data_IF_223009111599
#
_entry.id   IF_223009111599
#
_cell.length_a   1.000
_cell.length_b   1.000
_cell.length_c   1.000
_cell.angle_alpha   90.00
_cell.angle_beta   90.00
_cell.angle_gamma   90.00
#
_symmetry.space_group_name_H-M   'P 1'
#
loop_
_entity.id
_entity.type
_entity.pdbx_description
1 polymer ?
#
# COMPACT_ATOMS: atom_id res chain seq x y z
N UNK A 1 14.95 25.08 35.22
CA UNK A 1 14.35 24.02 36.45
C UNK A 1 13.04 24.50 36.60
N UNK A 2 11.89 25.37 37.34
CA UNK A 2 10.14 25.33 37.44
C UNK A 2 9.47 25.09 36.34
N UNK A 3 9.91 25.23 34.75
CA UNK A 3 9.27 25.23 33.52
C UNK A 3 9.47 23.70 33.98
N UNK A 4 10.08 22.54 33.89
CA UNK A 4 10.19 21.33 33.97
C UNK A 4 9.19 20.53 34.87
N UNK A 5 9.23 21.03 35.82
CA UNK A 5 8.05 20.33 37.12
C UNK A 5 6.98 20.08 36.76
N UNK A 6 6.27 21.91 35.86
CA UNK A 6 5.25 22.52 35.72
C UNK A 6 4.99 21.24 34.25
N UNK A 7 5.88 21.48 33.72
CA UNK A 7 5.53 20.12 32.02
C UNK A 7 5.20 18.73 32.73
N UNK A 8 5.83 18.20 33.83
CA UNK A 8 5.53 16.93 34.16
C UNK A 8 4.12 16.87 35.15
N UNK A 9 3.85 17.89 35.39
CA UNK A 9 2.86 18.06 36.00
C UNK A 9 1.63 18.46 35.75
N UNK A 10 0.90 19.00 34.19
CA UNK A 10 0.23 19.13 32.98
C UNK A 10 0.37 17.53 32.76
N UNK A 11 1.28 16.79 32.17
CA UNK A 11 1.19 15.51 31.48
C UNK A 11 0.52 14.54 32.80
N UNK A 12 0.77 14.78 34.44
CA UNK A 12 0.44 13.60 35.38
C UNK A 12 -1.20 14.25 35.47
N UNK A 13 -1.29 15.40 35.83
CA UNK A 13 -3.08 15.90 36.02
C UNK A 13 -4.02 15.93 34.81
N UNK A 14 -3.58 16.36 33.58
CA UNK A 14 -4.27 16.89 32.58
C UNK A 14 -4.09 15.29 31.27
N UNK A 15 -3.50 15.18 30.74
CA UNK A 15 -2.88 14.25 30.14
C UNK A 15 -3.82 12.59 30.02
N UNK A 16 -3.88 12.03 28.88
CA UNK A 16 -4.26 10.59 29.12
C UNK A 16 -3.91 9.63 29.79
N UNK A 17 -4.72 8.58 30.74
CA UNK A 17 -3.94 7.71 30.89
C UNK A 17 -2.92 6.68 30.40
N UNK A 18 -3.21 6.57 29.45
CA UNK A 18 -2.08 5.96 28.78
C UNK A 18 -0.72 6.28 28.09
N UNK A 19 -0.94 8.15 28.21
CA UNK A 19 0.60 8.34 28.39
C UNK A 19 1.30 8.28 29.72
N UNK A 20 0.48 8.16 30.83
CA UNK A 20 1.08 8.09 31.99
C UNK A 20 2.02 6.95 32.72
N UNK A 21 3.07 7.19 31.79
CA UNK A 21 4.39 5.77 32.31
C UNK A 21 5.37 6.97 32.68
N UNK A 22 6.57 5.93 33.09
CA UNK A 22 7.81 6.54 33.62
C UNK A 22 9.25 6.79 32.72
N UNK A 23 8.64 6.00 31.36
CA UNK A 23 8.95 6.83 30.38
C UNK A 23 8.85 8.13 29.75
N UNK A 24 7.73 8.24 29.83
CA UNK A 24 7.17 9.41 29.32
C UNK A 24 7.60 10.66 30.16
N UNK A 25 7.65 10.21 31.12
CA UNK A 25 8.02 11.73 32.35
C UNK A 25 9.45 11.88 32.15
N UNK A 26 10.29 10.66 32.01
CA UNK A 26 11.65 10.98 31.98
C UNK A 26 12.06 11.74 30.37
N UNK A 27 11.19 11.63 29.30
CA UNK A 27 11.43 11.89 27.81
C UNK A 27 11.21 13.30 28.08
N UNK A 28 10.35 14.08 29.07
CA UNK A 28 9.84 15.55 29.30
C UNK A 28 10.71 16.07 29.96
N UNK A 29 12.03 15.68 30.07
CA UNK A 29 12.98 16.19 31.25
C UNK A 29 13.87 16.47 30.09
N UNK A 30 14.36 16.03 28.59
CA UNK A 30 14.93 16.39 27.82
C UNK A 30 14.97 17.62 27.36
N UNK A 31 15.70 18.45 27.29
CA UNK A 31 16.04 19.95 26.73
C UNK A 31 17.11 19.95 25.81
N UNK A 32 17.37 20.54 24.53
CA UNK A 32 18.40 20.40 23.61
C UNK A 32 18.89 19.10 23.35
N UNK A 33 17.82 18.07 23.33
CA UNK A 33 19.08 16.76 22.94
C UNK A 33 19.93 16.25 23.68
N UNK A 34 19.85 16.84 25.23
CA UNK A 34 20.23 16.50 26.60
C UNK A 34 19.29 15.65 27.74
N UNK A 35 20.18 14.25 27.71
CA UNK A 35 19.16 13.94 28.97
C UNK A 35 19.92 13.90 30.18
N UNK A 36 19.24 14.74 30.92
CA UNK A 36 19.90 15.11 32.47
C UNK A 36 20.54 13.90 33.24
N UNK A 37 21.39 13.63 34.03
CA UNK A 37 21.42 12.58 35.20
C UNK A 37 20.61 12.00 35.88
N UNK A 38 19.98 10.96 36.10
CA UNK A 38 19.28 10.21 36.53
C UNK A 38 18.83 10.74 38.03
N UNK A 39 19.80 10.54 38.57
CA UNK A 39 19.58 11.50 39.88
C UNK A 39 19.10 12.61 39.88
N UNK A 40 18.89 13.82 38.70
CA UNK A 40 18.25 15.14 38.50
C UNK A 40 16.97 14.84 38.07
N UNK A 41 16.73 13.71 37.15
CA UNK A 41 15.76 13.75 36.63
C UNK A 41 14.59 13.37 37.64
N UNK A 42 15.44 11.85 39.05
CA UNK A 42 14.13 11.59 39.65
C UNK A 42 14.20 12.70 40.45
N UNK A 43 15.22 13.47 41.00
CA UNK A 43 14.43 14.91 41.79
C UNK A 43 13.40 15.96 41.58
N UNK A 44 13.41 15.72 39.58
CA UNK A 44 12.37 16.44 39.11
C UNK A 44 11.39 15.59 39.29
N UNK A 45 10.83 14.13 39.09
CA UNK A 45 9.73 13.65 38.59
C UNK A 45 9.36 13.58 40.11
N UNK A 46 10.04 13.29 41.19
CA UNK A 46 9.55 13.34 42.84
C UNK A 46 8.75 14.34 43.02
N UNK A 47 9.06 15.59 42.76
CA UNK A 47 8.56 16.88 43.33
C UNK A 47 7.56 17.28 42.58
N UNK A 48 6.84 16.71 41.32
CA UNK A 48 6.52 17.12 40.28
C UNK A 48 4.84 15.86 40.91
N UNK A 49 5.46 14.55 41.29
CA UNK A 49 4.34 13.74 41.50
C UNK A 49 3.88 13.90 42.44
N UNK A 50 4.62 14.29 43.95
CA UNK A 50 3.95 14.97 44.94
C UNK A 50 3.13 15.76 45.11
N UNK A 51 3.37 17.18 44.14
CA UNK A 51 2.36 18.19 43.97
C UNK A 51 1.21 18.20 43.23
N UNK A 52 1.53 17.24 41.73
CA UNK A 52 -0.13 16.60 41.04
C UNK A 52 -0.37 15.78 42.24
N UNK A 53 -0.43 14.97 43.31
CA UNK A 53 -1.24 14.10 44.00
C UNK A 53 -1.97 15.19 44.86
N UNK A 54 -1.50 16.49 44.97
CA UNK A 54 -2.76 16.92 45.97
C UNK A 54 -3.64 17.67 44.87
N UNK A 55 -3.45 17.42 43.63
CA UNK A 55 -4.39 18.13 42.98
C UNK A 55 -5.29 17.31 42.24
N UNK A 56 -5.16 15.81 42.34
CA UNK A 56 -6.19 15.17 41.46
C UNK A 56 -7.21 14.09 42.49
N UNK A 57 -8.00 14.53 42.10
CA UNK A 57 -9.82 13.60 42.86
C UNK A 57 -9.56 12.27 42.21
N UNK A 58 -9.66 12.02 41.09
CA UNK A 58 -9.92 11.28 40.37
C UNK A 58 -9.03 9.94 40.70
N UNK A 59 -9.50 8.68 41.73
CA UNK A 59 -8.96 7.82 42.11
C UNK A 59 -7.83 6.46 41.10
N UNK A 60 -8.19 6.36 40.07
CA UNK A 60 -8.02 5.95 39.01
C UNK A 60 -6.19 6.35 38.71
N UNK A 61 -6.61 7.52 37.85
CA UNK A 61 -5.11 8.74 37.64
C UNK A 61 -4.47 8.91 38.96
N UNK A 62 -4.94 8.55 40.04
CA UNK A 62 -4.06 9.20 41.47
C UNK A 62 -3.27 7.50 41.62
N UNK A 63 -4.08 6.90 41.52
CA UNK A 63 -3.41 5.27 41.19
C UNK A 63 -2.39 5.01 40.06
N UNK A 64 -2.38 5.48 39.26
CA UNK A 64 -1.20 5.40 37.72
C UNK A 64 -0.29 6.57 38.12
N UNK A 65 -0.29 7.52 38.53
CA UNK A 65 0.55 8.23 39.29
C UNK A 65 1.45 7.93 40.22
N UNK A 66 0.57 7.39 41.21
CA UNK A 66 1.49 6.98 42.31
C UNK A 66 2.70 5.43 41.58
N UNK A 67 2.42 4.86 40.34
CA UNK A 67 3.07 3.36 39.83
C UNK A 67 4.21 4.40 39.05
N UNK A 68 4.66 6.03 38.53
CA UNK A 68 5.55 6.62 38.09
C UNK A 68 6.60 6.48 38.70
N UNK A 69 6.66 6.87 40.02
CA UNK A 69 8.26 6.34 41.05
C UNK A 69 8.64 5.22 40.95
N UNK A 70 8.06 4.40 41.26
CA UNK A 70 8.77 2.71 40.59
C UNK A 70 9.00 2.50 39.58
N UNK A 71 8.51 3.05 38.15
CA UNK A 71 8.92 3.49 37.11
C UNK A 71 10.24 3.57 36.71
N UNK A 72 10.41 4.71 37.07
CA UNK A 72 11.53 5.49 36.75
C UNK A 72 13.07 5.09 36.78
N UNK A 73 13.46 3.96 37.36
CA UNK A 73 14.17 3.21 37.01
C UNK A 73 14.29 2.78 35.32
N UNK A 74 12.97 1.37 35.14
CA UNK A 74 13.35 1.43 33.70
C UNK A 74 12.95 2.14 32.49
N UNK A 75 11.98 3.38 33.13
CA UNK A 75 11.75 4.09 31.97
C UNK A 75 12.34 5.26 32.01
N UNK A 76 14.09 5.41 32.55
CA UNK A 76 14.85 6.26 31.99
C UNK A 76 16.36 5.57 31.11
N UNK A 77 16.10 3.85 31.50
CA UNK A 77 17.13 2.92 30.96
C UNK A 77 16.00 2.62 29.40
N UNK A 78 15.03 2.85 29.52
CA UNK A 78 13.91 2.91 28.16
C UNK A 78 14.60 4.11 27.12
N UNK A 79 14.50 5.15 27.87
CA UNK A 79 14.37 6.75 27.29
C UNK A 79 16.47 6.57 27.05
N UNK A 80 17.22 6.10 27.67
CA UNK A 80 18.48 6.17 27.04
C UNK A 80 18.71 5.09 26.24
N UNK A 81 18.46 4.10 26.19
CA UNK A 81 17.72 3.26 25.01
C UNK A 81 17.28 3.56 23.82
N UNK A 82 16.84 4.25 23.68
CA UNK A 82 15.84 4.73 22.54
C UNK A 82 16.71 6.47 21.74
N UNK A 83 17.56 6.81 22.76
CA UNK A 83 18.79 7.61 22.05
C UNK A 83 19.74 7.18 21.74
N UNK A 84 20.05 5.88 22.19
CA UNK A 84 21.27 5.22 21.56
C UNK A 84 20.94 4.53 20.47
N UNK A 85 19.65 4.25 20.12
CA UNK A 85 19.00 3.85 18.72
C UNK A 85 18.60 5.11 17.94
N UNK A 86 18.77 6.20 18.38
CA UNK A 86 18.91 7.38 17.47
C UNK A 86 17.07 7.56 17.40
N UNK A 87 16.37 6.46 17.87
CA UNK A 87 14.82 6.78 17.81
C UNK A 87 14.45 8.08 18.65
N UNK A 88 15.02 8.67 19.27
CA UNK A 88 14.00 9.40 19.89
C UNK A 88 14.97 11.05 18.81
N UNK A 89 16.21 10.53 18.46
CA UNK A 89 16.81 11.72 17.18
C UNK A 89 15.33 11.91 16.31
N UNK A 90 14.44 12.69 16.60
CA UNK A 90 14.38 13.81 15.44
C UNK A 90 15.70 13.77 14.85
N UNK A 91 16.05 12.79 14.31
CA UNK A 91 16.02 12.84 12.28
C UNK A 91 15.16 14.22 11.98
N UNK A 92 15.06 15.15 11.98
CA UNK A 92 14.59 16.01 10.61
C UNK A 92 15.04 15.21 9.44
N UNK A 93 14.17 13.64 9.42
CA UNK A 93 13.81 13.68 8.43
C UNK A 93 13.39 14.87 7.63
N UNK A 94 14.84 15.46 7.25
CA UNK A 94 14.12 15.87 5.78
C UNK A 94 12.90 15.63 4.98
N UNK A 95 11.78 16.11 5.46
CA UNK A 95 10.96 16.02 4.54
C UNK A 95 11.39 16.61 3.55
N UNK A 96 11.09 15.92 2.72
CA UNK A 96 10.84 16.03 1.14
C UNK A 96 10.14 17.79 1.04
N UNK A 97 10.13 18.50 1.83
CA UNK A 97 10.18 19.71 1.93
C UNK A 97 10.93 20.45 0.57
N UNK A 98 11.04 20.99 -0.44
CA UNK A 98 11.63 21.75 -1.17
C UNK A 98 12.25 22.43 -0.19
N UNK A 99 13.33 22.66 0.26
CA UNK A 99 13.70 23.48 1.10
C UNK A 99 13.47 25.29 0.56
N UNK A 100 13.19 26.08 0.92
CA UNK A 100 12.72 27.36 -0.22
C UNK A 100 14.01 28.16 -0.66
N UNK A 101 15.23 27.08 -0.50
CA UNK A 101 16.02 27.52 -1.20
C UNK A 101 16.07 26.83 -2.48
N UNK A 102 15.35 25.90 -3.06
CA UNK A 102 15.40 24.82 -4.04
C UNK A 102 14.29 25.34 -4.65
N UNK A 103 13.17 25.72 -3.54
CA UNK A 103 12.12 27.08 -4.32
C UNK A 103 12.63 28.10 -5.18
N UNK A 104 13.09 28.53 -4.94
CA UNK A 104 13.82 29.98 -4.94
C UNK A 104 14.80 29.61 -5.75
N UNK A 105 15.29 28.79 -6.14
CA UNK A 105 16.37 27.48 -7.51
C UNK A 105 15.22 27.77 -8.73
N UNK A 106 14.50 26.67 -8.42
CA UNK A 106 13.62 26.56 -9.28
C UNK A 106 12.99 27.48 -10.19
N UNK A 107 12.49 28.78 -9.16
CA UNK A 107 11.62 30.02 -9.83
C UNK A 107 13.04 30.55 -10.67
N UNK A 108 13.85 30.83 -9.98
CA UNK A 108 15.16 32.01 -10.71
C UNK A 108 15.08 30.76 -12.55
N UNK A 109 15.45 29.67 -12.30
CA UNK A 109 15.02 28.55 -13.59
C UNK A 109 13.94 28.79 -14.09
N UNK A 110 12.92 28.71 -13.70
CA UNK A 110 11.46 28.98 -14.72
C UNK A 110 11.46 30.52 -15.59
N UNK A 111 12.00 31.73 -14.34
CA UNK A 111 11.61 32.88 -14.98
C UNK A 111 13.12 33.10 -15.78
N UNK A 112 14.19 32.61 -16.16
CA UNK A 112 15.20 32.39 -17.16
C UNK A 112 14.65 32.12 -18.24
N UNK A 113 13.98 30.57 -18.38
CA UNK A 113 13.41 29.77 -19.28
C UNK A 113 12.44 30.81 -20.13
N UNK A 114 11.19 31.44 -19.44
CA UNK A 114 10.53 32.38 -19.67
C UNK A 114 11.16 33.68 -20.40
N UNK A 115 12.49 34.13 -20.26
CA UNK A 115 13.06 35.28 -21.01
C UNK A 115 13.60 34.77 -21.77
N UNK A 116 13.48 33.70 -22.06
CA UNK A 116 13.51 33.35 -24.07
C UNK A 116 12.50 32.75 -24.95
N UNK A 117 11.57 33.66 -25.46
CA UNK A 117 10.36 33.31 -26.38
C UNK A 117 10.96 32.87 -27.62
N UNK A 118 10.37 31.82 -27.82
CA UNK A 118 10.72 31.19 -29.16
C UNK A 118 10.00 31.72 -30.48
N UNK A 119 8.86 32.52 -30.06
CA UNK A 119 7.56 32.83 -31.34
C UNK A 119 7.30 34.43 -30.47
N UNK A 120 6.97 34.96 -31.48
CA UNK A 120 6.48 36.69 -30.87
C UNK A 120 4.76 36.26 -30.42
N UNK A 121 3.91 35.09 -30.13
CA UNK A 121 2.59 34.94 -29.60
C UNK A 121 3.56 34.15 -27.95
N UNK A 122 4.63 33.84 -28.40
CA UNK A 122 5.25 33.06 -27.23
C UNK A 122 5.60 34.52 -25.73
N UNK A 123 6.75 35.20 -26.70
CA UNK A 123 6.35 36.19 -25.68
C UNK A 123 5.65 37.34 -24.94
N UNK A 124 4.46 37.73 -25.83
CA UNK A 124 3.02 38.14 -24.89
C UNK A 124 2.57 36.92 -23.73
N UNK A 125 2.90 35.90 -24.00
CA UNK A 125 2.34 34.48 -22.66
C UNK A 125 3.71 35.13 -21.77
N UNK A 126 4.75 34.53 -22.25
CA UNK A 126 5.42 34.37 -21.28
C UNK A 126 5.93 35.71 -20.26
N UNK A 127 5.47 36.57 -20.85
CA UNK A 127 5.83 38.20 -20.04
C UNK A 127 4.41 37.94 -19.10
N UNK A 128 3.38 37.89 -19.65
CA UNK A 128 2.50 37.57 -18.39
C UNK A 128 2.62 36.21 -17.50
N UNK A 129 3.27 35.47 -17.81
CA UNK A 129 3.38 34.58 -16.79
C UNK A 129 4.56 34.89 -15.84
N UNK A 130 5.19 35.55 -16.56
CA UNK A 130 6.90 36.01 -15.53
C UNK A 130 6.09 36.80 -14.36
N UNK A 131 5.06 37.88 -14.95
CA UNK A 131 4.41 39.27 -14.20
C UNK A 131 3.35 37.99 -13.15
N UNK A 132 2.84 37.25 -13.62
CA UNK A 132 1.61 36.50 -12.99
C UNK A 132 3.03 36.05 -11.08
N UNK A 133 4.07 35.39 -11.81
CA UNK A 133 4.70 34.51 -10.57
C UNK A 133 5.32 35.74 -9.75
N UNK A 134 5.45 37.05 -9.76
CA UNK A 134 6.02 37.94 -8.91
C UNK A 134 4.78 38.24 -8.08
N UNK A 135 4.21 37.63 -8.26
CA UNK A 135 2.81 37.91 -7.49
C UNK A 135 2.41 36.87 -6.29
N UNK A 136 3.18 35.83 -7.10
CA UNK A 136 2.53 34.31 -5.81
C UNK A 136 4.10 33.75 -5.56
N UNK A 137 5.61 33.81 -5.57
CA UNK A 137 6.28 33.89 -5.72
C UNK A 137 6.71 33.68 -4.18
N UNK A 138 5.77 34.24 -3.33
CA UNK A 138 6.33 34.05 -1.79
C UNK A 138 5.59 33.46 -1.10
N UNK A 139 4.44 32.64 -1.83
CA UNK A 139 3.47 31.91 -0.77
C UNK A 139 3.50 30.53 -1.37
N UNK A 140 4.19 30.11 -3.04
CA UNK A 140 4.65 29.20 -3.50
C UNK A 140 5.33 28.34 -2.43
N UNK A 141 4.45 26.45 -2.20
CA UNK A 141 4.87 25.36 -1.61
C UNK A 141 5.44 24.51 -2.69
N UNK A 142 5.96 23.22 -1.72
CA UNK A 142 6.93 22.24 -2.50
C UNK A 142 5.07 21.75 -3.31
N UNK A 143 4.06 21.93 -3.11
CA UNK A 143 2.81 20.77 -3.18
C UNK A 143 2.30 22.43 -4.67
N UNK A 144 2.82 23.14 -4.95
CA UNK A 144 2.79 24.19 -6.51
C UNK A 144 3.54 23.42 -7.41
N UNK A 145 3.12 23.20 -8.32
CA UNK A 145 3.75 22.49 -10.00
C UNK A 145 4.62 23.73 -10.27
N UNK A 146 4.64 25.13 -9.87
CA UNK A 146 5.58 26.15 -10.21
C UNK A 146 6.61 25.75 -9.21
N UNK A 147 6.81 25.72 -8.43
CA UNK A 147 7.95 25.44 -7.42
C UNK A 147 9.02 23.87 -8.00
N UNK A 148 8.20 23.03 -8.90
CA UNK A 148 8.93 22.51 -9.98
C UNK A 148 9.34 22.72 -11.01
N UNK A 149 9.12 23.83 -11.22
CA UNK A 149 8.70 24.18 -12.54
C UNK A 149 8.54 24.14 -13.80
N UNK A 150 7.18 23.64 -13.23
CA UNK A 150 6.15 22.86 -13.71
C UNK A 150 4.31 24.29 -13.91
N UNK A 151 4.24 24.38 -15.21
CA UNK A 151 3.17 25.42 -15.10
C UNK A 151 1.78 23.99 -15.56
N UNK A 152 0.72 24.70 -14.48
CA UNK A 152 -0.45 24.05 -14.89
C UNK A 152 -1.64 24.86 -15.11
N UNK A 153 -2.26 24.59 -15.74
CA UNK A 153 -3.20 25.26 -16.06
C UNK A 153 -4.65 25.68 -15.14
N UNK A 154 -4.65 25.19 -13.87
CA UNK A 154 -4.89 25.24 -12.87
C UNK A 154 -5.17 26.44 -11.85
N UNK A 155 -3.59 26.74 -12.33
CA UNK A 155 -2.56 27.39 -11.37
C UNK A 155 -3.04 28.72 -11.40
N UNK A 156 -3.01 29.93 -10.38
CA UNK A 156 -3.18 30.95 -10.51
C UNK A 156 -2.89 32.20 -11.35
N UNK A 157 -1.20 31.56 -11.95
CA UNK A 157 -0.64 32.30 -13.28
C UNK A 157 -1.28 31.80 -14.53
N UNK A 158 -2.12 30.62 -14.69
CA UNK A 158 -2.25 30.48 -15.88
C UNK A 158 -3.93 31.08 -16.01
N UNK A 159 -4.14 31.01 -15.07
CA UNK A 159 -5.96 31.85 -14.50
C UNK A 159 -6.11 32.97 -14.71
N UNK A 160 -5.28 33.99 -14.23
CA UNK A 160 -4.92 35.77 -14.60
C UNK A 160 -4.54 35.90 -15.61
N UNK A 161 -4.24 34.93 -16.63
CA UNK A 161 -3.76 35.19 -18.42
C UNK A 161 -4.85 36.10 -18.61
N UNK A 162 -4.98 37.04 -20.05
CA UNK A 162 -5.83 37.17 -20.67
C UNK A 162 -6.50 36.10 -21.80
N UNK A 163 -7.47 36.14 -22.24
CA UNK A 163 -8.49 35.60 -22.75
C UNK A 163 -7.34 34.87 -24.28
N UNK A 164 -6.80 35.98 -24.96
CA UNK A 164 -5.41 35.75 -26.14
C UNK A 164 -4.71 34.42 -25.77
N UNK A 165 -3.98 34.75 -24.30
CA UNK A 165 -2.60 34.14 -23.93
C UNK A 165 -3.38 32.54 -23.42
N UNK A 166 -4.31 32.60 -22.59
CA UNK A 166 -4.82 31.67 -21.84
C UNK A 166 -5.29 30.63 -23.41
N UNK A 167 -5.82 30.71 -24.57
CA UNK A 167 -6.08 30.21 -25.70
C UNK A 167 -4.57 29.64 -26.36
N UNK A 168 -3.43 30.06 -26.35
CA UNK A 168 -2.61 30.19 -27.02
C UNK A 168 -2.04 29.05 -26.18
N UNK A 169 -1.83 29.50 -24.63
CA UNK A 169 -1.16 28.02 -23.54
C UNK A 169 -2.24 27.05 -23.82
N UNK A 170 -3.79 26.83 -23.44
CA UNK A 170 -4.48 25.69 -24.13
C UNK A 170 -4.46 24.99 -25.33
N UNK A 171 -3.83 25.73 -26.40
CA UNK A 171 -3.96 25.26 -27.60
C UNK A 171 -2.71 23.85 -28.03
N UNK A 172 -2.11 23.55 -27.25
CA UNK A 172 -1.66 21.68 -27.19
C UNK A 172 -2.73 20.73 -26.77
N UNK A 173 -2.88 21.12 -25.43
CA UNK A 173 -4.34 20.53 -24.91
C UNK A 173 -5.42 20.63 -25.62
N UNK A 174 -5.81 21.30 -26.19
CA UNK A 174 -7.05 21.24 -26.87
C UNK A 174 -6.98 20.47 -28.53
N UNK A 175 -5.70 20.56 -28.81
CA UNK A 175 -5.00 19.81 -30.07
C UNK A 175 -5.11 18.22 -29.64
N UNK A 176 -4.73 17.69 -28.65
CA UNK A 176 -4.42 16.41 -27.79
C UNK A 176 -6.08 15.81 -28.12
N UNK A 177 -7.35 16.63 -27.17
CA UNK A 177 -7.93 16.31 -27.12
C UNK A 177 -9.08 15.11 -28.45
N UNK A 178 -9.29 14.43 -28.39
CA UNK A 178 -10.20 13.68 -29.67
C UNK A 178 -11.82 13.97 -28.99
N UNK A 179 -12.79 14.35 -29.67
CA UNK A 179 -14.04 14.13 -29.70
C UNK A 179 -14.09 12.50 -29.70
N UNK A 180 -14.99 11.87 -28.46
CA UNK A 180 -15.75 10.69 -28.63
C UNK A 180 -16.14 10.61 -30.14
N UNK A 181 -16.26 9.22 -31.27
CA UNK A 181 -17.14 9.33 -32.32
C UNK A 181 -18.21 8.65 -32.00
N UNK A 182 -19.50 9.01 -32.28
CA UNK A 182 -20.64 9.11 -31.92
C UNK A 182 -21.16 7.42 -31.64
N UNK A 183 -20.17 6.97 -32.58
CA UNK A 183 -20.63 5.40 -32.51
C UNK A 183 -20.29 4.56 -31.24
N UNK A 184 -19.17 5.06 -30.81
CA UNK A 184 -18.58 4.69 -29.51
C UNK A 184 -19.23 5.16 -28.49
N UNK A 185 -19.78 6.34 -28.08
CA UNK A 185 -21.20 6.57 -27.60
C UNK A 185 -21.89 6.28 -27.16
N UNK A 186 -22.75 5.24 -28.43
CA UNK A 186 -23.71 5.08 -28.82
C UNK A 186 -23.61 3.64 -27.93
N UNK A 187 -22.38 2.89 -28.50
CA UNK A 187 -21.40 1.51 -27.85
C UNK A 187 -22.06 1.87 -25.92
N UNK A 188 -21.07 2.39 -25.64
CA UNK A 188 -21.56 2.96 -24.00
C UNK A 188 -22.63 3.16 -23.59
N UNK A 189 -23.59 3.88 -24.41
CA UNK A 189 -25.06 4.03 -23.85
C UNK A 189 -25.54 2.56 -24.05
N UNK A 190 -25.48 1.94 -25.28
CA UNK A 190 -25.98 -0.09 -25.33
C UNK A 190 -25.40 -0.29 -24.29
N UNK A 191 -24.45 -0.14 -23.90
CA UNK A 191 -23.74 -1.37 -22.86
C UNK A 191 -24.50 -0.97 -21.44
N UNK A 192 -24.61 0.10 -21.14
CA UNK A 192 -25.16 0.69 -19.86
C UNK A 192 -26.69 -0.03 -20.15
N UNK A 193 -27.05 0.51 -20.99
CA UNK A 193 -28.73 0.01 -20.79
C UNK A 193 -28.97 -1.41 -21.08
N UNK A 194 -27.95 -2.03 -21.51
CA UNK A 194 -28.35 -3.82 -21.42
C UNK A 194 -27.77 -4.41 -20.54
N UNK A 195 -26.97 -3.83 -19.87
CA UNK A 195 -26.22 -4.70 -17.99
C UNK A 195 -26.92 -5.02 -17.39
N UNK A 196 -27.09 -6.42 -17.66
CA UNK A 196 -28.20 -7.34 -16.54
C UNK A 196 -26.64 -7.81 -15.92
N UNK A 197 -26.73 -7.88 -14.69
CA UNK A 197 -25.96 -8.71 -13.61
C UNK A 197 -26.34 -9.89 -13.92
N UNK A 198 -25.33 -10.69 -14.29
CA UNK A 198 -25.11 -12.21 -14.61
C UNK A 198 -26.05 -12.96 -13.63
N UNK A 199 -26.94 -13.60 -13.97
CA UNK A 199 -27.60 -14.82 -12.64
C UNK A 199 -26.54 -15.83 -12.53
N UNK A 200 -26.54 -16.43 -11.37
CA UNK A 200 -25.60 -17.61 -11.07
C UNK A 200 -26.25 -18.63 -11.59
N UNK A 201 -25.54 -19.25 -12.79
CA UNK A 201 -26.45 -20.62 -13.42
C UNK A 201 -26.38 -21.79 -12.11
N UNK A 202 -28.04 -22.33 -12.23
CA UNK A 202 -28.10 -23.40 -11.01
C UNK A 202 -27.36 -24.89 -11.98
N UNK A 203 -26.50 -24.66 -12.32
CA UNK A 203 -26.06 -26.12 -13.51
C UNK A 203 -24.98 -26.72 -12.52
N UNK A 204 -24.86 -26.17 -11.19
CA UNK A 204 -23.42 -26.43 -10.39
C UNK A 204 -23.88 -26.82 -8.91
N UNK A 205 -25.37 -26.55 -8.88
CA UNK A 205 -25.80 -26.32 -7.75
C UNK A 205 -25.96 -27.63 -6.85
N UNK A 206 -25.47 -28.76 -7.35
CA UNK A 206 -24.75 -30.28 -6.87
C UNK A 206 -23.45 -30.47 -6.83
N UNK A 207 -22.40 -29.51 -7.17
CA UNK A 207 -20.88 -30.39 -7.54
C UNK A 207 -20.15 -30.43 -6.53
N UNK A 208 -19.25 -31.39 -6.12
CA UNK A 208 -18.72 -31.70 -5.39
C UNK A 208 -17.05 -32.48 -5.67
N UNK A 209 -16.26 -32.68 -4.82
CA UNK A 209 -15.08 -32.64 -5.52
C UNK A 209 -15.00 -34.11 -5.00
N UNK A 210 -14.65 -34.65 -6.59
CA UNK A 210 -15.02 -35.93 -7.01
C UNK A 210 -13.72 -35.94 -7.60
N UNK A 211 -13.13 -35.89 -7.77
CA UNK A 211 -11.90 -36.02 -8.40
C UNK A 211 -12.24 -35.88 -10.30
N UNK A 212 -13.99 -35.32 -10.62
CA UNK A 212 -14.45 -35.27 -12.26
C UNK A 212 -13.95 -33.69 -12.82
N UNK A 213 -13.85 -33.40 -14.06
CA UNK A 213 -14.15 -32.35 -14.40
C UNK A 213 -15.54 -31.50 -14.64
N UNK A 214 -15.90 -30.83 -14.13
CA UNK A 214 -17.50 -29.93 -14.19
C UNK A 214 -17.59 -29.45 -15.20
N UNK A 215 -16.43 -29.04 -16.26
CA UNK A 215 -16.59 -28.81 -17.75
C UNK A 215 -16.45 -29.33 -18.30
N UNK A 216 -17.49 -29.55 -20.00
CA UNK A 216 -16.81 -30.13 -20.66
C UNK A 216 -15.38 -30.08 -21.53
N UNK A 217 -15.67 -31.34 -22.46
CA UNK A 217 -14.07 -30.61 -23.22
C UNK A 217 -14.16 -29.93 -24.04
N UNK A 218 -14.95 -29.15 -24.99
CA UNK A 218 -14.96 -28.03 -25.10
C UNK A 218 -15.33 -26.48 -24.78
N UNK A 219 -15.88 -26.61 -23.28
CA UNK A 219 -15.28 -25.27 -22.46
C UNK A 219 -13.86 -25.53 -21.82
N UNK A 220 -13.68 -26.54 -22.12
CA UNK A 220 -11.83 -26.85 -21.16
C UNK A 220 -11.22 -25.93 -22.20
N UNK A 221 -11.51 -26.73 -23.58
CA UNK A 221 -10.50 -26.18 -24.41
C UNK A 221 -10.72 -24.69 -24.80
N UNK A 222 -11.50 -23.93 -24.94
CA UNK A 222 -11.80 -22.94 -24.92
C UNK A 222 -11.51 -21.92 -24.01
N UNK A 223 -11.11 -22.80 -22.73
CA UNK A 223 -10.75 -21.42 -21.49
C UNK A 223 -9.28 -21.87 -21.62
N UNK A 224 -8.89 -23.31 -21.73
CA UNK A 224 -6.99 -23.31 -22.37
C UNK A 224 -6.90 -22.44 -23.34
N UNK A 225 -7.29 -22.19 -24.79
CA UNK A 225 -6.76 -21.20 -25.79
C UNK A 225 -6.97 -19.95 -25.36
N UNK A 226 -7.60 -19.73 -24.21
CA UNK A 226 -7.55 -18.22 -23.52
C UNK A 226 -6.37 -17.80 -22.83
N UNK A 227 -6.20 -18.92 -21.72
CA UNK A 227 -4.95 -19.03 -21.09
C UNK A 227 -3.96 -18.97 -21.99
N UNK A 228 -4.15 -19.91 -23.15
CA UNK A 228 -2.60 -19.39 -24.07
C UNK A 228 -2.33 -18.24 -25.18
N UNK A 229 -3.22 -17.87 -25.27
CA UNK A 229 -3.24 -16.18 -25.58
C UNK A 229 -2.70 -15.29 -24.74
N UNK A 230 -3.04 -15.19 -23.42
CA UNK A 230 -2.16 -14.73 -22.42
C UNK A 230 -0.72 -14.76 -22.28
N UNK A 231 -0.75 -16.55 -22.34
CA UNK A 231 0.69 -16.80 -22.23
C UNK A 231 1.68 -16.12 -23.06
N UNK A 232 0.57 -16.19 -24.79
CA UNK A 232 1.72 -15.65 -25.69
C UNK A 232 1.63 -13.75 -25.62
N UNK A 233 1.03 -13.77 -25.34
CA UNK A 233 1.18 -12.16 -24.61
C UNK A 233 2.38 -12.01 -23.64
N UNK A 234 2.49 -12.76 -22.72
CA UNK A 234 3.44 -12.94 -22.27
C UNK A 234 5.16 -13.11 -22.76
N UNK A 235 4.92 -13.68 -23.37
CA UNK A 235 5.94 -14.34 -24.06
C UNK A 235 6.57 -13.53 -25.02
N UNK A 236 5.85 -12.00 -25.41
CA UNK A 236 5.99 -11.25 -26.27
C UNK A 236 6.17 -9.91 -25.86
N UNK A 237 6.22 -9.87 -24.28
CA UNK A 237 6.32 -8.76 -23.31
C UNK A 237 8.16 -8.45 -23.53
N UNK A 238 8.44 -7.41 -24.04
CA UNK A 238 10.22 -6.82 -23.71
C UNK A 238 10.71 -7.30 -22.48
N UNK A 239 9.68 -7.01 -21.47
CA UNK A 239 10.42 -6.89 -20.04
C UNK A 239 10.80 -8.55 -19.41
N UNK A 240 10.11 -9.26 -20.12
CA UNK A 240 10.84 -11.00 -20.04
C UNK A 240 11.29 -11.73 -20.83
N UNK A 241 11.62 -11.40 -22.36
CA UNK A 241 12.04 -12.02 -23.21
C UNK A 241 13.67 -12.16 -22.61
N UNK A 242 13.93 -11.64 -22.00
CA UNK A 242 15.44 -12.12 -22.00
C UNK A 242 15.83 -12.55 -20.38
N UNK A 243 16.61 -13.92 -19.83
CA UNK A 243 17.20 -13.69 -18.43
C UNK A 243 17.56 -12.33 -17.50
N UNK A 244 18.33 -11.92 -18.48
CA UNK A 244 18.55 -10.40 -17.97
C UNK A 244 17.27 -9.64 -17.66
N UNK A 245 16.49 -9.31 -18.49
CA UNK A 245 15.24 -7.88 -18.47
C UNK A 245 14.25 -8.83 -17.38
N UNK A 246 13.94 -9.80 -17.19
CA UNK A 246 13.71 -10.37 -15.84
C UNK A 246 14.46 -10.40 -15.09
N UNK A 247 15.47 -10.75 -14.47
CA UNK A 247 16.22 -10.40 -13.23
C UNK A 247 15.97 -8.85 -12.78
N UNK A 248 15.81 -7.98 -13.86
CA UNK A 248 15.34 -6.51 -13.34
C UNK A 248 13.99 -6.56 -12.66
N UNK A 249 12.96 -6.99 -12.97
CA UNK A 249 11.75 -7.28 -12.83
C UNK A 249 11.30 -7.12 -11.27
N UNK A 250 10.55 -6.30 -10.81
CA UNK A 250 10.21 -6.28 -9.52
C UNK A 250 8.61 -7.16 -9.25
N UNK A 251 8.54 -7.72 -8.11
CA UNK A 251 7.56 -8.35 -7.77
C UNK A 251 6.64 -8.13 -8.05
N UNK A 252 6.29 -6.97 -8.33
CA UNK A 252 5.04 -6.09 -7.78
C UNK A 252 4.67 -6.44 -9.80
N UNK A 253 5.78 -5.93 -10.40
CA UNK A 253 5.76 -5.91 -11.64
C UNK A 253 5.34 -7.55 -12.53
N UNK A 254 5.55 -8.40 -11.84
CA UNK A 254 5.88 -9.98 -12.08
C UNK A 254 4.19 -10.56 -12.14
N UNK A 255 3.62 -10.39 -10.48
CA UNK A 255 2.38 -10.01 -10.37
C UNK A 255 1.35 -9.78 -11.30
N UNK A 256 1.52 -8.47 -11.96
CA UNK A 256 0.77 -7.54 -12.41
C UNK A 256 1.07 -7.83 -13.95
N UNK A 257 1.54 -8.80 -14.31
CA UNK A 257 2.23 -8.77 -15.63
C UNK A 257 1.95 -9.98 -16.21
N UNK A 258 2.32 -10.92 -15.12
CA UNK A 258 2.20 -12.52 -15.12
C UNK A 258 1.19 -13.24 -14.73
N UNK A 259 1.03 -12.97 -13.27
CA UNK A 259 -0.38 -14.25 -12.28
C UNK A 259 -0.73 -12.98 -12.54
N UNK A 260 -1.46 -11.94 -12.43
CA UNK A 260 -3.06 -11.56 -12.72
C UNK A 260 -3.58 -11.55 -13.83
N UNK A 261 -3.01 -11.46 -15.05
CA UNK A 261 -3.48 -11.94 -16.92
C UNK A 261 -4.13 -13.60 -16.40
N UNK A 262 -2.62 -14.57 -16.15
CA UNK A 262 -3.10 -16.01 -15.92
C UNK A 262 -4.45 -16.32 -15.42
N UNK A 263 -4.22 -15.40 -13.94
CA UNK A 263 -5.37 -16.08 -13.29
C UNK A 263 -6.83 -15.61 -13.81
N UNK A 264 -6.53 -13.64 -13.96
CA UNK A 264 -7.88 -13.76 -14.77
C UNK A 264 -8.49 -14.68 -16.27
N UNK A 265 -7.76 -14.86 -17.28
CA UNK A 265 -7.86 -15.56 -17.85
C UNK A 265 -8.27 -17.15 -17.46
N UNK A 266 -8.01 -17.63 -16.59
CA UNK A 266 -8.06 -19.28 -15.86
C UNK A 266 -9.69 -18.79 -14.71
N UNK A 267 -9.97 -17.76 -14.49
CA UNK A 267 -11.36 -17.48 -13.91
C UNK A 267 -12.68 -16.89 -14.63
N UNK A 268 -12.00 -16.31 -15.77
CA UNK A 268 -12.81 -15.46 -16.46
C UNK A 268 -14.52 -16.55 -16.75
N UNK A 269 -15.65 -15.47 -16.63
CA UNK A 269 -16.69 -16.43 -17.04
C UNK A 269 -16.86 -17.57 -16.09
N UNK A 270 -16.59 -17.92 -15.08
CA UNK A 270 -17.09 -18.88 -14.46
C UNK A 270 -18.92 -18.99 -14.04
N UNK A 271 -18.98 -20.09 -14.55
CA UNK A 271 -20.63 -20.72 -14.52
C UNK A 271 -21.02 -19.99 -12.97
N UNK A 272 -20.54 -20.24 -11.99
CA UNK A 272 -21.42 -19.57 -10.67
C UNK A 272 -21.28 -18.41 -10.51
N UNK A 273 -20.81 -17.34 -11.23
CA UNK A 273 -20.60 -16.05 -11.28
C UNK A 273 -19.53 -15.19 -11.23
N UNK A 274 -19.33 -13.56 -11.21
CA UNK A 274 -17.65 -13.26 -11.60
C UNK A 274 -17.63 -12.84 -9.77
N UNK A 275 -15.09 -13.29 -10.35
CA UNK A 275 -14.34 -13.91 -9.75
C UNK A 275 -13.90 -11.94 -9.34
N UNK A 276 -13.56 -11.37 -7.96
CA UNK A 276 -12.88 -10.35 -8.39
C UNK A 276 -11.52 -10.68 -8.04
N UNK A 277 -10.57 -10.48 -8.55
CA UNK A 277 -9.42 -10.84 -8.02
C UNK A 277 -8.52 -9.53 -7.54
N UNK A 278 -8.38 -9.45 -6.39
CA UNK A 278 -7.59 -8.33 -5.23
C UNK A 278 -6.11 -9.11 -5.25
N UNK A 279 -4.92 -7.93 -6.09
CA UNK A 279 -3.93 -7.77 -5.49
C UNK A 279 -3.91 -7.41 -3.84
N UNK A 280 -3.52 -7.39 -3.31
CA UNK A 280 -2.76 -7.05 -2.05
C UNK A 280 -1.33 -7.57 -1.22
N UNK A 281 -0.48 -6.51 -1.21
CA UNK A 281 0.96 -7.17 -0.69
C UNK A 281 0.56 -6.91 0.76
N UNK A 282 0.87 -8.06 1.35
CA UNK A 282 0.92 -8.38 2.53
C UNK A 282 2.41 -8.66 3.03
N UNK A 283 2.89 -7.18 3.58
CA UNK A 283 4.04 -7.21 4.56
C UNK A 283 4.22 -8.20 5.31
N UNK A 284 5.57 -9.05 5.18
CA UNK A 284 6.31 -10.32 5.71
C UNK A 284 6.63 -9.54 7.01
N UNK A 285 6.84 -10.01 8.16
CA UNK A 285 7.56 -9.92 9.00
C UNK A 285 9.11 -9.84 9.14
N UNK A 286 9.59 -10.56 7.80
CA UNK A 286 11.02 -10.40 7.65
C UNK A 286 11.28 -8.85 6.82
N UNK A 287 10.81 -7.97 6.65
CA UNK A 287 10.68 -6.55 5.80
C UNK A 287 10.42 -5.89 6.87
N UNK A 288 9.76 -6.46 8.27
CA UNK A 288 9.57 -5.26 8.98
C UNK A 288 11.56 -6.13 9.86
N UNK A 289 11.62 -6.91 10.23
CA UNK A 289 12.92 -7.45 10.86
C UNK A 289 14.02 -6.85 10.24
N UNK A 290 13.91 -6.43 8.73
CA UNK A 290 15.50 -5.40 7.99
C UNK A 290 15.84 -4.50 8.54
N UNK A 291 14.37 -3.60 8.80
CA UNK A 291 14.56 -2.30 9.51
C UNK A 291 15.26 -2.43 11.15
N UNK A 292 15.17 -3.65 11.86
CA UNK A 292 15.35 -3.53 13.02
C UNK A 292 16.89 -4.09 12.98
N UNK A 293 17.79 -4.75 11.96
CA UNK A 293 18.47 -5.58 12.53
C UNK A 293 19.88 -4.53 12.31
N UNK A 294 20.14 -3.56 13.54
CA UNK A 294 21.25 -2.46 13.35
C UNK A 294 22.71 -2.78 13.32
N UNK A 295 23.62 -2.28 12.33
CA UNK A 295 24.99 -1.99 12.55
C UNK A 295 25.38 -0.60 11.81
N UNK A 296 25.83 0.14 12.04
CA UNK A 296 26.54 0.98 11.74
C UNK A 296 27.61 1.18 9.54
N UNK A 297 26.88 1.00 9.19
CA UNK A 297 27.33 1.06 7.96
C UNK A 297 26.04 1.67 7.04
N UNK A 298 26.30 2.49 6.37
CA UNK A 298 25.39 2.95 4.95
C UNK A 298 25.88 1.63 3.58
N UNK A 299 24.90 0.66 4.45
CA UNK A 299 24.42 -0.16 2.63
C UNK A 299 23.39 0.20 3.09
N UNK A 300 23.45 1.27 1.71
CA UNK A 300 22.19 1.71 0.64
C UNK A 300 21.75 -0.25 0.84
N UNK A 301 20.61 -1.01 1.88
CA UNK A 301 19.99 -2.05 0.88
C UNK A 301 19.61 -1.75 -0.38
N UNK A 302 19.85 -1.59 -1.56
CA UNK A 302 19.51 -1.60 -2.43
C UNK A 302 18.04 -2.80 -2.17
N UNK A 303 16.79 -2.28 -2.08
CA UNK A 303 15.62 -3.22 -1.88
C UNK A 303 15.99 -4.35 -3.26
N UNK A 304 16.49 -5.37 -2.90
CA UNK A 304 16.47 -6.27 -3.68
C UNK A 304 14.98 -6.55 -4.37
N UNK A 305 14.69 -5.53 -5.22
CA UNK A 305 13.47 -5.80 -6.03
C UNK A 305 14.01 -6.71 -7.21
N UNK A 306 15.02 -7.16 -7.57
CA UNK A 306 15.30 -8.71 -7.77
C UNK A 306 15.05 -9.46 -7.35
N UNK A 307 13.79 -10.04 -8.50
CA UNK A 307 13.31 -11.01 -7.85
C UNK A 307 13.93 -12.08 -9.28
N UNK A 308 14.61 -13.27 -8.57
CA UNK A 308 14.77 -14.35 -9.60
C UNK A 308 13.70 -14.59 -9.86
N UNK A 309 12.81 -14.70 -10.88
CA UNK A 309 11.46 -14.88 -11.31
C UNK A 309 11.27 -16.18 -10.78
N UNK A 310 10.40 -16.52 -9.44
CA UNK A 310 10.06 -17.89 -9.12
C UNK A 310 9.31 -18.79 -10.42
N UNK A 311 10.17 -19.51 -11.16
CA UNK A 311 8.99 -20.27 -11.89
C UNK A 311 7.92 -20.89 -11.72
N UNK A 312 7.84 -21.90 -10.76
CA UNK A 312 7.08 -22.28 -9.92
C UNK A 312 5.76 -21.61 -9.39
N UNK A 313 4.98 -22.14 -9.68
CA UNK A 313 3.73 -21.72 -9.07
C UNK A 313 2.58 -22.76 -8.12
N UNK A 314 2.37 -22.85 -7.29
CA UNK A 314 2.18 -23.61 -6.17
C UNK A 314 0.54 -23.44 -5.94
N UNK A 315 -0.52 -24.79 -5.81
CA UNK A 315 -1.33 -24.73 -5.92
C UNK A 315 -1.28 -25.25 -4.41
N UNK A 316 -2.05 -24.68 -3.31
CA UNK A 316 -2.27 -24.98 -1.95
C UNK A 316 -3.89 -24.49 -1.74
N UNK A 317 -4.48 -25.57 -0.60
CA UNK A 317 -5.45 -25.60 -0.11
C UNK A 317 -5.65 -25.48 1.43
N UNK A 318 -6.38 -24.56 2.18
CA UNK A 318 -6.11 -24.30 3.64
C UNK A 318 -7.63 -24.07 3.82
N UNK A 319 -8.19 -25.76 4.49
CA UNK A 319 -9.20 -26.24 4.73
C UNK A 319 -9.62 -26.52 6.62
N UNK A 320 -10.78 -26.32 6.80
CA UNK A 320 -11.24 -26.73 8.37
C UNK A 320 -11.32 -28.15 8.18
N UNK A 321 -10.75 -28.76 9.35
CA UNK A 321 -11.28 -30.28 9.32
C UNK A 321 -12.65 -30.56 10.41
N UNK A 322 -13.55 -31.76 10.48
CA UNK A 322 -14.77 -31.87 10.85
C UNK A 322 -14.38 -31.11 12.95
N UNK A 323 -12.83 -31.53 13.32
CA UNK A 323 -12.38 -30.62 14.59
C UNK A 323 -12.78 -29.09 14.63
N UNK A 324 -12.94 -28.66 13.12
CA UNK A 324 -12.49 -26.88 13.27
C UNK A 324 -11.02 -26.85 13.00
N UNK A 325 -10.04 -27.91 12.84
CA UNK A 325 -8.45 -27.64 13.20
C UNK A 325 -8.26 -27.39 11.19
N UNK A 326 -7.74 -26.28 10.92
CA UNK A 326 -6.87 -25.40 10.00
C UNK A 326 -6.01 -26.58 9.55
N UNK A 327 -6.01 -26.97 8.08
CA UNK A 327 -4.78 -27.80 7.65
C UNK A 327 -4.80 -27.03 6.29
N UNK A 328 -3.51 -27.35 5.80
CA UNK A 328 -2.75 -26.59 4.66
C UNK A 328 -2.45 -27.58 3.91
N UNK A 329 -2.84 -28.09 2.52
CA UNK A 329 -2.58 -28.86 1.45
C UNK A 329 -1.91 -27.98 0.51
N UNK A 330 -0.63 -29.19 0.18
CA UNK A 330 -0.17 -28.98 -0.97
C UNK A 330 -0.95 -30.03 -1.98
N UNK A 331 -1.44 -28.93 -3.34
CA UNK A 331 -2.20 -29.87 -4.05
C UNK A 331 -1.29 -30.45 -5.51
N UNK A 332 -0.82 -29.10 -6.04
CA UNK A 332 0.21 -29.44 -6.99
C UNK A 332 1.06 -27.95 -7.39
N UNK A 333 1.76 -27.95 -8.93
CA UNK A 333 2.51 -26.97 -8.73
C UNK A 333 3.13 -27.51 -10.23
N UNK A 334 3.35 -25.99 -10.59
CA UNK A 334 4.11 -26.42 -12.29
C UNK A 334 5.13 -25.06 -12.25
N UNK A 335 6.23 -25.25 -13.39
CA UNK A 335 7.00 -23.89 -14.00
C UNK A 335 6.16 -23.08 -14.93
N UNK A 336 6.12 -21.26 -15.00
CA UNK A 336 4.99 -20.54 -15.32
C UNK A 336 6.32 -20.90 -16.38
N UNK A 337 6.28 -20.98 -17.41
CA UNK A 337 7.35 -21.17 -19.09
C UNK A 337 6.66 -19.37 -19.57
N UNK A 338 8.32 -18.99 -19.42
CA UNK A 338 8.55 -17.37 -19.69
C UNK A 338 9.24 -17.43 -21.45
N UNK A 339 9.12 -18.41 -21.88
CA UNK A 339 9.88 -18.69 -23.14
C UNK A 339 8.91 -20.12 -23.63
N UNK A 340 9.40 -19.69 -25.02
CA UNK A 340 8.71 -21.09 -25.86
C UNK A 340 8.86 -22.25 -26.00
N UNK A 341 10.01 -22.75 -25.03
CA UNK A 341 11.48 -23.60 -25.63
C UNK A 341 10.21 -25.19 -24.87
N UNK A 342 9.66 -25.26 -24.38
CA UNK A 342 8.89 -26.52 -23.31
C UNK A 342 7.52 -26.62 -23.48
N UNK A 343 6.57 -27.26 -24.46
CA UNK A 343 5.49 -27.60 -24.44
C UNK A 343 5.00 -28.13 -23.19
N UNK A 344 5.93 -29.19 -22.89
CA UNK A 344 5.74 -29.87 -21.15
C UNK A 344 5.65 -28.74 -19.95
N UNK A 345 5.66 -27.81 -19.79
CA UNK A 345 6.38 -27.03 -19.29
C UNK A 345 4.57 -26.01 -19.13
N UNK A 346 4.56 -25.61 -20.52
CA UNK A 346 2.82 -25.07 -20.81
C UNK A 346 1.90 -25.79 -20.28
N UNK A 347 1.69 -27.03 -20.81
CA UNK A 347 1.33 -28.83 -20.28
C UNK A 347 0.72 -28.62 -18.98
N UNK A 348 1.30 -28.16 -18.00
CA UNK A 348 2.01 -28.79 -17.00
C UNK A 348 1.32 -27.51 -16.37
N UNK A 349 1.48 -26.39 -16.71
CA UNK A 349 0.77 -25.01 -15.91
C UNK A 349 -0.47 -24.78 -16.55
N UNK A 350 -1.21 -25.18 -17.62
CA UNK A 350 -2.24 -25.13 -18.47
C UNK A 350 -3.48 -26.05 -17.02
N UNK A 351 -2.50 -27.37 -16.77
CA UNK A 351 -3.49 -28.63 -16.08
C UNK A 351 -3.06 -27.84 -14.64
N UNK A 352 -2.41 -27.32 -13.59
CA UNK A 352 -2.61 -26.40 -13.07
C UNK A 352 -3.92 -25.67 -12.81
N UNK A 353 -3.83 -24.81 -13.53
CA UNK A 353 -4.61 -23.43 -13.94
C UNK A 353 -6.47 -23.93 -13.83
N UNK A 354 -5.92 -25.30 -14.67
CA UNK A 354 -7.23 -25.94 -15.24
C UNK A 354 -8.28 -26.61 -13.59
N UNK A 355 -7.06 -27.41 -13.06
CA UNK A 355 -7.70 -27.81 -11.58
C UNK A 355 -7.56 -26.38 -10.70
N UNK A 356 -7.24 -25.66 -10.79
CA UNK A 356 -7.02 -24.30 -9.72
C UNK A 356 -9.47 -23.83 -10.17
N UNK A 357 -9.19 -23.98 -11.25
CA UNK A 357 -10.45 -22.92 -11.94
C UNK A 357 -11.77 -24.49 -11.65
N UNK A 358 -11.31 -25.15 -11.90
CA UNK A 358 -12.36 -26.69 -11.48
C UNK A 358 -12.78 -26.96 -9.78
N UNK A 359 -11.72 -26.13 -9.08
CA UNK A 359 -11.94 -26.17 -7.47
C UNK A 359 -13.43 -24.96 -7.34
N UNK A 360 -12.64 -24.37 -7.43
CA UNK A 360 -13.39 -23.04 -7.76
C UNK A 360 -14.96 -23.10 -8.16
N UNK A 361 -14.82 -23.79 -9.05
CA UNK A 361 -16.67 -24.35 -9.82
C UNK A 361 -17.04 -24.73 -8.50
N UNK A 362 -16.06 -25.74 -7.93
CA UNK A 362 -17.23 -26.91 -6.76
C UNK A 362 -17.50 -25.76 -5.76
N UNK A 363 -16.24 -25.05 -5.15
CA UNK A 363 -16.41 -24.63 -3.83
C UNK A 363 -17.58 -22.91 -3.80
N UNK A 364 -17.49 -22.33 -4.64
CA UNK A 364 -18.51 -21.10 -5.20
C UNK A 364 -20.13 -22.15 -5.03
N UNK A 365 -20.05 -23.43 -5.94
CA UNK A 365 -20.98 -24.36 -5.58
C UNK A 365 -22.04 -24.20 -4.20
N UNK A 366 -20.62 -24.39 -3.34
CA UNK A 366 -21.06 -25.31 -1.84
C UNK A 366 -21.19 -23.90 -1.19
N UNK A 367 -20.73 -22.79 -1.66
CA UNK A 367 -21.11 -21.56 -0.99
C UNK A 367 -22.38 -20.77 -1.17
N UNK A 368 -22.94 -20.83 -2.26
CA UNK A 368 -23.90 -20.16 -2.85
C UNK A 368 -25.14 -21.41 -1.87
N UNK A 369 -24.94 -22.85 -1.97
CA UNK A 369 -26.39 -23.55 -0.94
C UNK A 369 -25.93 -23.32 0.35
N UNK A 370 -24.87 -23.05 1.23
CA UNK A 370 -24.35 -22.55 2.46
C UNK A 370 -25.60 -21.25 2.60
N UNK A 371 -25.41 -20.21 1.71
CA UNK A 371 -25.84 -19.19 1.89
C UNK A 371 -27.94 -19.44 1.40
N UNK A 372 -27.86 -20.22 0.53
CA UNK A 372 -29.57 -20.38 0.90
C UNK A 372 -30.09 -21.51 1.86
N UNK A 373 -29.69 -21.80 2.43
CA UNK A 373 -29.40 -22.59 3.63
C UNK A 373 -29.62 -21.58 4.58
N UNK A 374 -29.10 -20.65 5.07
CA UNK A 374 -28.68 -20.10 5.98
C UNK A 374 -29.68 -18.60 5.94
N UNK A 375 -30.59 -18.37 4.61
CA UNK A 375 -31.57 -17.30 4.02
C UNK A 375 -32.81 -18.08 4.41
N UNK A 376 -32.88 -19.55 4.52
CA UNK A 376 -34.07 -20.82 4.67
C UNK A 376 -34.37 -20.93 6.60
N UNK A 377 -32.45 -20.95 7.07
CA UNK A 377 -32.64 -21.39 8.63
C UNK A 377 -31.31 -20.77 9.18
N UNK A 378 -31.57 -19.25 9.60
CA UNK A 378 -29.79 -18.35 9.90
C UNK A 378 -29.52 -19.29 11.06
N UNK A 379 -28.02 -19.28 10.84
CA UNK A 379 -27.52 -19.99 11.49
C UNK A 379 -27.42 -19.10 12.75
N UNK A 380 -27.55 -20.08 14.07
CA UNK A 380 -27.15 -19.38 15.22
C UNK A 380 -25.56 -19.78 15.37
N UNK A 381 -24.96 -18.90 15.03
CA UNK A 381 -23.65 -19.43 15.83
C UNK A 381 -22.57 -18.42 15.94
N UNK A 382 -22.10 -17.86 16.75
CA UNK A 382 -21.45 -16.34 17.57
C UNK A 382 -19.48 -16.75 17.31
N UNK A 383 -18.74 -17.65 16.49
CA UNK A 383 -17.68 -17.35 16.63
C UNK A 383 -17.00 -17.12 15.39
N UNK A 384 -16.13 -16.14 15.65
CA UNK A 384 -15.02 -15.31 14.77
C UNK A 384 -14.26 -16.30 14.04
N UNK A 385 -13.93 -15.92 13.09
CA UNK A 385 -13.04 -17.07 12.20
C UNK A 385 -11.99 -16.43 12.86
N UNK A 386 -11.03 -17.81 13.06
CA UNK A 386 -9.82 -17.69 13.54
C UNK A 386 -8.62 -17.45 12.18
N UNK A 387 -8.31 -16.35 12.53
CA UNK A 387 -6.76 -15.74 11.48
C UNK A 387 -6.11 -16.24 12.06
N UNK A 388 -4.97 -17.45 11.61
CA UNK A 388 -3.81 -18.07 11.93
C UNK A 388 -2.94 -17.47 11.72
N UNK A 389 -2.10 -17.20 13.17
CA UNK A 389 -1.22 -16.20 13.50
C UNK A 389 -0.03 -17.84 13.87
N UNK A 390 1.14 -17.77 12.83
CA UNK A 390 2.36 -18.04 13.31
C UNK A 390 2.80 -18.52 14.81
N UNK A 391 3.28 -19.09 15.45
CA UNK A 391 3.80 -19.70 16.76
C UNK A 391 4.96 -18.89 17.13
N UNK A 392 4.50 -18.41 18.42
CA UNK A 392 6.05 -17.47 19.05
C UNK A 392 7.15 -18.46 19.40
N UNK A 393 8.39 -18.00 19.15
CA UNK A 393 9.23 -18.79 19.10
C UNK A 393 9.57 -19.12 21.17
N UNK A 394 9.87 -20.51 21.13
CA UNK A 394 10.06 -20.65 22.51
C UNK A 394 12.02 -20.44 22.44
N UNK A 395 12.24 -19.64 23.19
CA UNK A 395 13.98 -19.45 23.11
C UNK A 395 14.15 -20.58 24.63
N UNK A 396 14.85 -21.52 24.39
CA UNK A 396 15.66 -22.55 24.87
C UNK A 396 16.68 -22.29 24.22
#
# INVERSE_FOLDING_TARGET
MANLVAKIEELLVCDTLDALCGASVVYLTIEDNVLPPYNKVRELVDRAVNSSLMKIDNLERRTKVLEILPQMENGYRSIVGLKAIKALNTLQEASLDYTREEIDQNIRVLKSKLSSPLTESDASLYDSIKKNLESIESDLTWRDPEASTVLSDESPLVQNLKTRQKRHFLKPRERMKCELPREIISKCEEFTNNFHRGQTSNNFRNAVHDKTWKETGPELEKRTEQILSILAEIWNNPAFTTSESRSKQSEGTYVTDIIVPLLRATLGDLPSGYICLSTAERQSLASKARKNAGTDKERMGKKPDVMVAGTTIYLNVLMNDASGIPRYFHLDHADIPLDSNSSKRVKSLVRLLLTLRNILIVNKSLLARALEQAISNPPRNVHPSPTVSTPPYNNN
#
